data_IF_142879797252
#
_entry.id   IF_142879797252
#
_cell.length_a   1.000
_cell.length_b   1.000
_cell.length_c   1.000
_cell.angle_alpha   90.00
_cell.angle_beta   90.00
_cell.angle_gamma   90.00
#
_symmetry.space_group_name_H-M   'P 1'
#
loop_
_entity.id
_entity.type
_entity.pdbx_description
1 polymer ?
#
# COMPACT_ATOMS: atom_id res chain seq x y z
N UNK A 1 -0.36 -12.91 2.34
CA UNK A 1 -1.25 -11.78 2.92
C UNK A 1 -1.74 -10.25 3.22
N UNK A 2 -2.61 -10.36 2.75
CA UNK A 2 -2.90 -8.71 2.71
C UNK A 2 -2.96 -7.47 3.80
N UNK A 3 -2.10 -7.10 3.50
CA UNK A 3 -1.72 -5.84 4.61
C UNK A 3 -1.59 -4.75 4.03
N UNK A 4 -1.75 -3.56 5.16
CA UNK A 4 -1.39 -2.33 4.84
C UNK A 4 -0.32 -1.74 5.70
N UNK A 5 0.18 -0.80 4.92
CA UNK A 5 2.03 -0.65 4.87
C UNK A 5 1.75 0.75 5.17
N UNK A 6 2.33 1.18 6.34
CA UNK A 6 2.26 2.70 6.43
C UNK A 6 3.80 3.22 6.55
N UNK A 7 4.11 4.17 5.14
CA UNK A 7 5.28 4.25 5.45
C UNK A 7 5.75 6.07 5.25
N UNK A 8 6.79 6.50 5.45
CA UNK A 8 7.23 7.90 5.21
C UNK A 8 6.70 8.45 3.87
N UNK A 9 5.90 8.01 3.23
CA UNK A 9 5.75 8.05 1.44
C UNK A 9 4.25 8.35 1.71
N UNK A 10 3.35 7.36 2.24
CA UNK A 10 2.15 7.23 2.01
C UNK A 10 1.71 5.64 2.57
N UNK A 11 0.71 5.75 2.55
CA UNK A 11 -0.32 4.33 3.14
C UNK A 11 -0.59 3.54 1.80
N UNK A 12 -0.17 2.11 2.01
CA UNK A 12 0.18 1.37 0.72
C UNK A 12 -1.07 -0.08 1.24
N UNK A 13 -1.70 -0.77 0.33
CA UNK A 13 -2.57 -1.98 0.96
C UNK A 13 -2.15 -2.48 -0.51
N UNK A 14 -1.79 -3.96 -0.04
CA UNK A 14 -1.37 -4.92 -1.32
C UNK A 14 -1.04 -6.57 -0.51
N UNK A 15 -0.06 -7.60 -1.39
CA UNK A 15 0.03 -8.78 -0.49
C UNK A 15 1.70 -8.41 -0.11
N UNK A 16 1.71 -7.76 0.95
CA UNK A 16 3.07 -7.72 1.48
C UNK A 16 4.11 -8.95 1.79
N UNK A 17 4.97 -9.11 1.30
CA UNK A 17 6.11 -9.45 1.76
C UNK A 17 7.28 -8.84 2.69
N UNK A 18 8.04 -9.16 3.83
CA UNK A 18 8.46 -8.67 4.90
C UNK A 18 9.66 -9.14 4.86
N UNK A 19 10.77 -8.68 4.18
CA UNK A 19 11.91 -9.18 4.29
C UNK A 19 13.11 -8.61 5.47
N UNK A 20 14.30 -8.66 5.21
CA UNK A 20 15.36 -8.21 6.33
C UNK A 20 15.40 -6.40 5.89
N UNK A 21 15.61 -5.71 4.59
CA UNK A 21 16.39 -4.34 4.60
C UNK A 21 14.90 -3.90 4.19
N UNK A 22 14.26 -4.65 3.59
CA UNK A 22 12.94 -4.16 2.45
C UNK A 22 11.81 -4.64 2.73
N UNK A 23 10.32 -4.16 2.46
CA UNK A 23 8.86 -4.46 2.49
C UNK A 23 8.50 -4.49 1.05
N UNK A 24 8.41 -5.37 0.21
CA UNK A 24 8.04 -5.78 -0.66
C UNK A 24 6.52 -5.95 -1.02
N UNK A 25 5.37 -5.18 -1.86
CA UNK A 25 4.09 -4.77 -1.63
C UNK A 25 3.74 -5.50 -3.40
N UNK A 26 2.68 -6.56 -3.02
CA UNK A 26 3.00 -6.84 -4.86
C UNK A 26 1.52 -6.62 -4.66
N UNK A 27 0.82 -5.98 -6.04
CA UNK A 27 -0.29 -5.26 -6.63
C UNK A 27 -0.66 -4.45 -5.45
N UNK A 28 -0.01 -3.18 -4.88
CA UNK A 28 -0.03 -2.51 -4.44
C UNK A 28 -0.95 -1.34 -4.63
N UNK A 29 -1.67 -0.79 -3.92
CA UNK A 29 -2.62 0.48 -4.45
C UNK A 29 -2.19 1.57 -3.13
N UNK A 30 -1.99 2.53 -3.71
CA UNK A 30 -1.69 3.51 -2.48
C UNK A 30 -3.40 4.14 -2.09
N UNK A 31 -3.56 4.28 -0.97
CA UNK A 31 -4.89 4.63 -0.02
C UNK A 31 -4.70 6.37 -0.19
N UNK A 32 -5.67 6.72 -0.10
CA UNK A 32 -5.78 8.13 -0.05
C UNK A 32 -7.06 8.58 0.46
N UNK A 33 -7.45 9.84 1.22
CA UNK A 33 -8.26 9.89 2.11
C UNK A 33 -8.99 11.89 2.02
N UNK A 34 -10.17 11.65 1.79
CA UNK A 34 -10.78 12.76 1.30
C UNK A 34 -12.11 12.40 2.45
N UNK A 35 -12.77 14.26 1.86
CA UNK A 35 -13.47 14.60 3.29
C UNK A 35 -14.58 13.48 2.66
N UNK A 36 -14.92 12.40 1.61
CA UNK A 36 -16.12 11.35 1.58
C UNK A 36 -15.66 10.40 1.86
N UNK A 37 -14.56 10.30 2.64
CA UNK A 37 -13.55 9.21 3.14
C UNK A 37 -12.65 8.52 2.26
N UNK A 38 -12.11 7.01 1.91
CA UNK A 38 -11.07 6.77 1.87
C UNK A 38 -11.21 6.53 -0.16
N UNK A 39 -10.08 6.39 -0.49
CA UNK A 39 -10.06 6.42 -1.88
C UNK A 39 -8.78 5.19 -2.54
N UNK A 40 -8.25 4.86 -3.58
CA UNK A 40 -7.18 4.37 -4.20
C UNK A 40 -6.48 5.33 -5.37
N UNK A 41 -5.48 6.16 -5.11
CA UNK A 41 -4.69 6.47 -6.27
C UNK A 41 -4.40 5.63 -7.23
N UNK A 42 -4.22 6.34 -8.45
CA UNK A 42 -3.84 5.12 -9.92
C UNK A 42 -2.16 5.16 -9.53
N UNK A 43 -1.85 4.41 -9.29
CA UNK A 43 -0.29 4.66 -9.10
C UNK A 43 0.19 4.72 -7.29
N UNK A 44 1.73 4.86 -7.68
CA UNK A 44 2.26 5.07 -6.56
C UNK A 44 3.18 6.15 -6.07
N UNK A 45 3.62 6.82 -7.98
CA UNK A 45 4.23 8.27 -8.18
C UNK A 45 3.52 8.54 -9.33
N UNK A 46 4.12 9.97 -9.13
CA UNK A 46 3.79 10.69 -10.09
C UNK A 46 4.34 10.14 -12.06
N UNK A 47 5.31 9.73 -11.94
CA UNK A 47 6.22 9.24 -12.58
C UNK A 47 6.06 7.59 -13.03
N UNK A 48 5.37 6.65 -11.97
CA UNK A 48 5.15 5.10 -12.03
C UNK A 48 3.91 4.74 -12.98
N UNK A 49 4.22 3.98 -13.52
CA UNK A 49 2.72 3.13 -14.44
C UNK A 49 1.77 2.80 -13.04
N UNK A 50 0.49 3.29 -14.06
CA UNK A 50 -0.95 3.24 -13.18
C UNK A 50 -1.39 2.14 -12.32
N UNK A 51 -0.70 1.01 -12.15
CA UNK A 51 -0.89 -0.38 -11.47
C UNK A 51 0.31 -1.21 -11.70
N UNK A 52 1.33 -0.81 -10.70
CA UNK A 52 2.68 -1.41 -10.78
C UNK A 52 2.38 -2.97 -10.25
N UNK A 53 3.30 -3.73 -10.71
CA UNK A 53 3.31 -5.75 -10.16
C UNK A 53 3.84 -5.16 -8.76
N UNK A 54 4.23 -4.25 -8.49
CA UNK A 54 5.16 -4.66 -7.15
C UNK A 54 5.71 -3.45 -6.81
N UNK A 55 5.83 -2.47 -5.52
CA UNK A 55 6.82 -2.08 -4.79
C UNK A 55 8.06 -2.23 -3.69
N UNK A 56 9.24 -1.74 -3.72
CA UNK A 56 9.51 -2.24 -2.88
C UNK A 56 10.11 -0.70 -1.87
N UNK A 57 10.11 -0.80 -0.56
CA UNK A 57 9.92 -0.03 0.12
C UNK A 57 11.09 -0.12 1.39
N UNK A 58 12.09 0.68 1.40
CA UNK A 58 13.04 0.12 2.13
C UNK A 58 12.25 0.13 4.08
N UNK A 59 13.34 -0.65 4.71
CA UNK A 59 12.46 -0.67 6.23
C UNK A 59 12.66 0.15 6.55
N UNK A 60 13.62 0.98 6.80
CA UNK A 60 13.57 2.25 7.53
C UNK A 60 12.72 3.65 6.95
N UNK A 61 12.28 3.60 6.27
CA UNK A 61 10.93 4.31 5.87
C UNK A 61 9.57 3.64 6.16
N UNK A 62 9.10 2.41 7.04
CA UNK A 62 8.32 1.69 7.14
C UNK A 62 7.79 2.02 8.57
N UNK A 63 6.75 2.64 8.68
CA UNK A 63 6.08 3.09 10.22
C UNK A 63 5.56 1.84 10.71
N UNK A 64 4.46 1.19 10.58
CA UNK A 64 4.39 -0.13 10.63
C UNK A 64 3.30 -0.54 9.41
N UNK A 65 3.40 -2.27 9.99
CA UNK A 65 2.61 -2.69 9.31
C UNK A 65 1.37 -3.52 9.76
N UNK A 66 0.51 -3.24 9.29
CA UNK A 66 -0.87 -3.15 9.85
C UNK A 66 -1.91 -4.51 9.28
N UNK A 67 -2.80 -4.88 9.93
CA UNK A 67 -4.58 -6.03 9.25
C UNK A 67 -5.07 -4.80 9.15
N UNK A 68 -5.47 -5.10 7.19
CA UNK A 68 -5.93 -4.05 6.80
C UNK A 68 -7.53 -4.04 7.21
N UNK A 69 -7.98 -2.93 7.36
CA UNK A 69 -9.87 -2.84 7.59
C UNK A 69 -10.48 -3.42 6.69
N UNK A 70 -11.61 -4.43 7.17
CA UNK A 70 -12.38 -4.90 6.18
C UNK A 70 -12.76 -4.62 5.36
N UNK A 71 -13.28 -3.48 5.24
CA UNK A 71 -14.27 -2.81 4.79
C UNK A 71 -13.45 -2.48 3.51
N UNK A 72 -11.88 -1.68 3.84
CA UNK A 72 -10.88 -1.18 2.69
C UNK A 72 -10.68 -2.96 2.19
N UNK A 73 -10.20 -3.31 2.80
CA UNK A 73 -9.84 -5.25 2.54
C UNK A 73 -11.28 -4.95 1.27
N UNK A 74 -12.09 -5.23 1.37
CA UNK A 74 -13.37 -5.37 0.35
C UNK A 74 -12.98 -4.53 -0.32
N UNK A 75 -12.42 -3.05 -0.64
CA UNK A 75 -12.56 -2.35 -1.80
C UNK A 75 -11.66 -2.78 -2.56
N UNK A 76 -10.60 -3.37 -1.81
CA UNK A 76 -9.24 -3.45 -2.54
C UNK A 76 -9.31 -4.63 -3.24
N UNK A 77 -9.88 -5.77 -3.28
CA UNK A 77 -10.36 -6.94 -3.90
C UNK A 77 -11.45 -6.51 -4.89
N UNK A 78 -12.47 -5.60 -5.25
CA UNK A 78 -12.96 -5.32 -6.01
C UNK A 78 -12.00 -4.54 -7.34
#
# INVERSE_FOLDING_TARGET
>A
MIKTVVSTYGEFIGEVDEGADVVVIKKPKMVIQSEKGFGFAKGVCVTSVSEPEEVTIQKANVVMVVDTNPEVLKAYEE
#
